data_IF_599430037084
#
_entry.id   IF_599430037084
#
_cell.length_a   1.000
_cell.length_b   1.000
_cell.length_c   1.000
_cell.angle_alpha   90.00
_cell.angle_beta   90.00
_cell.angle_gamma   90.00
#
_symmetry.space_group_name_H-M   'P 1'
#
loop_
_entity.id
_entity.type
_entity.pdbx_description
1 polymer ?
#
# COMPACT_ATOMS: atom_id res chain seq x y z
N UNK A 1 44.69 4.02 19.43
CA UNK A 1 44.23 4.00 17.88
C UNK A 1 43.94 3.03 17.05
N UNK A 2 44.36 1.84 17.47
CA UNK A 2 43.94 0.50 17.04
C UNK A 2 42.50 0.10 17.00
N UNK A 3 41.99 0.87 18.31
CA UNK A 3 40.30 0.26 18.84
C UNK A 3 39.27 1.44 17.85
N UNK A 4 40.12 2.60 17.30
CA UNK A 4 39.04 4.04 16.61
C UNK A 4 39.03 2.74 15.38
N UNK A 5 40.01 2.23 14.68
CA UNK A 5 39.75 1.97 13.60
C UNK A 5 39.10 0.92 13.07
N UNK A 6 38.63 -0.26 14.22
CA UNK A 6 37.73 -1.48 14.18
C UNK A 6 36.24 -0.95 13.69
N UNK A 7 36.25 0.56 14.60
CA UNK A 7 34.62 1.09 14.67
C UNK A 7 34.40 1.58 13.18
N UNK A 8 35.30 2.46 13.01
CA UNK A 8 35.02 3.06 11.59
C UNK A 8 35.14 2.03 10.39
N UNK A 9 35.44 0.85 10.84
CA UNK A 9 35.19 -0.46 9.23
C UNK A 9 33.60 -1.05 9.41
N UNK A 10 33.47 -1.01 10.97
CA UNK A 10 32.40 -1.57 10.70
C UNK A 10 30.98 -1.06 10.28
N UNK A 11 31.10 0.21 10.58
CA UNK A 11 30.10 0.87 10.08
C UNK A 11 30.44 1.53 8.53
N UNK A 12 31.10 0.90 7.39
CA UNK A 12 30.75 0.99 6.16
C UNK A 12 30.37 -0.22 5.59
N UNK A 13 30.29 -1.36 6.47
CA UNK A 13 29.07 -2.23 5.80
C UNK A 13 27.57 -2.11 5.76
N UNK A 14 27.32 -1.46 6.66
CA UNK A 14 26.12 -1.43 7.10
C UNK A 14 25.09 -0.53 6.15
N UNK A 15 25.84 0.34 5.21
CA UNK A 15 24.87 0.87 3.83
C UNK A 15 24.55 0.16 2.44
N UNK A 16 25.21 -0.51 2.68
CA UNK A 16 25.12 -1.34 0.99
C UNK A 16 23.87 -2.22 1.18
N UNK A 17 23.26 -2.97 2.13
CA UNK A 17 21.97 -3.62 2.06
C UNK A 17 21.34 -2.93 2.05
N UNK A 18 20.98 -1.31 2.81
CA UNK A 18 19.93 -0.61 2.92
C UNK A 18 19.54 0.03 1.69
N UNK A 19 20.35 0.12 0.41
CA UNK A 19 20.70 1.18 -0.71
C UNK A 19 19.56 -0.13 -1.20
N UNK A 20 20.65 -1.97 -1.72
CA UNK A 20 19.59 -2.46 -2.48
C UNK A 20 18.44 -3.08 -2.28
N UNK A 21 18.08 -2.18 -1.03
CA UNK A 21 16.63 -3.00 -0.62
C UNK A 21 15.43 -1.79 -0.81
N UNK A 22 15.94 -0.48 -0.64
CA UNK A 22 14.99 0.34 -1.68
C UNK A 22 14.45 0.72 -2.54
N UNK A 23 13.27 0.99 -3.11
CA UNK A 23 12.72 0.97 -4.54
C UNK A 23 13.19 2.07 -4.42
N UNK A 24 13.45 2.32 -6.02
CA UNK A 24 13.76 3.34 -6.72
C UNK A 24 12.21 4.19 -7.12
N UNK A 25 11.83 5.23 -6.38
CA UNK A 25 10.57 5.35 -6.76
C UNK A 25 10.61 7.04 -7.07
N UNK A 26 9.10 7.33 -8.03
CA UNK A 26 9.27 8.60 -8.59
C UNK A 26 7.31 8.75 -8.66
N UNK A 27 7.24 10.12 -9.44
CA UNK A 27 6.35 10.37 -9.74
C UNK A 27 4.60 10.27 -8.14
N UNK A 28 5.44 10.94 -7.01
CA UNK A 28 4.87 10.91 -5.62
C UNK A 28 3.15 11.43 -5.80
N UNK A 29 2.23 10.88 -5.13
CA UNK A 29 1.29 11.23 -4.61
C UNK A 29 0.35 10.74 -4.19
N UNK A 30 -0.88 11.54 -3.50
CA UNK A 30 -1.66 11.24 -2.30
C UNK A 30 -2.82 10.56 -3.16
N UNK A 31 -3.46 9.75 -1.92
CA UNK A 31 -4.64 8.84 -2.72
C UNK A 31 -5.51 8.93 -1.36
N UNK A 32 -6.62 9.90 -1.49
CA UNK A 32 -8.05 9.99 -0.63
C UNK A 32 -9.09 9.47 -0.74
N UNK A 33 -9.76 8.23 0.17
CA UNK A 33 -10.54 7.68 0.23
C UNK A 33 -11.81 7.54 1.14
N UNK A 34 -13.09 7.26 0.85
CA UNK A 34 -13.98 6.95 1.90
C UNK A 34 -14.81 5.65 1.54
N UNK A 35 -14.76 5.24 2.83
CA UNK A 35 -15.30 3.34 3.08
C UNK A 35 -17.01 3.45 2.68
N UNK A 36 -17.22 2.76 1.45
CA UNK A 36 -18.61 2.13 0.68
C UNK A 36 -19.54 1.66 1.83
N UNK A 37 -18.50 0.34 1.97
CA UNK A 37 -19.39 -0.51 2.53
C UNK A 37 -18.06 -1.23 3.13
N UNK A 38 -18.65 -2.26 4.40
CA UNK A 38 -17.97 -3.52 4.84
C UNK A 38 -18.47 -4.50 4.72
N UNK A 39 -18.05 -5.78 4.44
CA UNK A 39 -18.93 -7.23 4.95
C UNK A 39 -18.50 -8.27 4.81
N UNK A 40 -18.42 -9.46 5.43
CA UNK A 40 -17.93 -10.33 5.58
C UNK A 40 -19.05 -11.75 5.56
N UNK A 41 -19.04 -12.92 5.45
CA UNK A 41 -19.87 -13.93 4.97
C UNK A 41 -19.46 -15.13 6.29
N UNK A 42 -18.00 -15.01 6.16
CA UNK A 42 -17.69 -16.33 7.14
C UNK A 42 -16.75 -15.74 8.69
N UNK A 43 -16.89 -14.29 8.88
CA UNK A 43 -16.47 -13.72 10.28
C UNK A 43 -14.64 -13.85 10.05
N UNK A 44 -14.04 -14.43 8.90
CA UNK A 44 -12.67 -14.50 8.40
C UNK A 44 -12.22 -13.52 7.51
N UNK A 45 -13.16 -13.64 6.33
CA UNK A 45 -12.73 -12.92 5.18
C UNK A 45 -13.58 -11.59 5.10
N UNK A 46 -13.03 -10.61 5.02
CA UNK A 46 -13.70 -9.01 5.09
C UNK A 46 -13.33 -8.87 3.69
N UNK A 47 -14.55 -8.56 2.75
CA UNK A 47 -14.81 -7.67 1.53
C UNK A 47 -15.01 -6.30 1.96
N UNK A 48 -14.43 -5.28 1.52
CA UNK A 48 -14.28 -3.57 1.55
C UNK A 48 -14.41 -2.89 0.55
N UNK A 49 -15.01 -1.49 0.06
CA UNK A 49 -15.20 -1.13 -1.09
C UNK A 49 -15.36 0.35 -0.65
N UNK A 50 -14.45 1.26 -1.26
CA UNK A 50 -14.17 2.72 -0.73
C UNK A 50 -14.04 3.35 -2.64
N UNK A 51 -14.45 4.72 -2.40
CA UNK A 51 -14.18 5.55 -3.69
C UNK A 51 -13.53 6.61 -3.08
N UNK A 52 -12.87 7.61 -4.32
CA UNK A 52 -12.18 8.87 -3.90
C UNK A 52 -11.19 9.03 -4.94
N UNK A 53 -10.56 10.07 -4.90
CA UNK A 53 -9.30 10.47 -5.47
C UNK A 53 -8.01 10.21 -5.21
N UNK A 54 -7.37 9.85 -6.72
CA UNK A 54 -6.03 9.23 -6.44
C UNK A 54 -5.20 10.18 -7.49
N UNK A 55 -5.03 11.02 -6.86
CA UNK A 55 -3.00 12.01 -7.74
C UNK A 55 -3.91 12.06 -9.09
N UNK A 56 -2.85 11.54 -10.04
CA UNK A 56 -3.17 11.84 -11.42
C UNK A 56 -4.39 10.78 -12.17
N UNK A 57 -4.82 9.85 -11.30
CA UNK A 57 -5.88 8.74 -11.66
C UNK A 57 -7.44 9.50 -11.55
N UNK A 58 -7.46 10.59 -10.72
CA UNK A 58 -8.69 11.02 -10.62
C UNK A 58 -9.31 10.39 -9.66
N UNK A 59 -10.42 10.40 -9.94
CA UNK A 59 -11.77 9.30 -9.29
C UNK A 59 -11.46 7.80 -9.40
N UNK A 60 -11.44 7.63 -8.01
CA UNK A 60 -11.36 6.01 -8.56
C UNK A 60 -12.02 5.43 -7.22
N UNK A 61 -12.52 3.85 -7.55
CA UNK A 61 -13.29 2.84 -6.63
C UNK A 61 -12.48 1.62 -6.71
N UNK A 62 -12.45 1.57 -5.74
CA UNK A 62 -12.11 0.23 -4.67
C UNK A 62 -12.80 -0.63 -4.54
N UNK A 63 -12.17 -1.98 -4.48
CA UNK A 63 -12.54 -3.12 -3.48
C UNK A 63 -11.56 -3.44 -3.36
N UNK A 64 -11.40 -3.92 -2.37
CA UNK A 64 -10.14 -5.04 -0.98
C UNK A 64 -11.31 -6.73 -0.41
N UNK A 65 -10.19 -7.32 -0.40
CA UNK A 65 -10.56 -8.59 -0.03
C UNK A 65 -9.23 -8.89 1.70
N UNK A 66 -9.40 -8.68 2.55
CA UNK A 66 -8.91 -8.70 3.41
C UNK A 66 -8.84 -9.86 4.36
N UNK A 67 -7.83 -10.58 4.23
CA UNK A 67 -7.27 -11.70 5.28
C UNK A 67 -6.00 -12.33 5.93
N UNK A 68 -5.97 -13.00 6.94
CA UNK A 68 -5.31 -13.41 8.09
C UNK A 68 -5.07 -14.64 8.02
N UNK A 69 -4.84 -14.83 7.01
CA UNK A 69 -4.25 -16.84 6.29
C UNK A 69 -3.66 -17.67 7.61
N UNK A 70 -2.42 -16.43 8.51
CA UNK A 70 -1.58 -17.18 9.02
C UNK A 70 -2.26 -17.27 10.73
N UNK A 71 -3.34 -16.43 10.93
CA UNK A 71 -4.46 -16.43 12.07
C UNK A 71 -3.64 -15.61 13.48
N UNK A 72 -3.04 -14.43 12.79
CA UNK A 72 -2.12 -13.56 13.79
C UNK A 72 -2.94 -12.74 14.51
N UNK A 73 -4.02 -12.65 14.00
CA UNK A 73 -5.38 -11.48 14.06
C UNK A 73 -5.15 -10.33 14.60
N UNK A 74 -3.82 -9.11 14.28
CA UNK A 74 -3.48 -8.11 14.52
C UNK A 74 -2.88 -7.89 13.44
N UNK A 75 -2.66 -8.54 11.98
CA UNK A 75 -2.10 -8.14 11.03
C UNK A 75 -2.45 -9.08 9.54
N UNK A 76 -2.32 -9.43 8.74
CA UNK A 76 -2.56 -10.10 7.59
C UNK A 76 -2.31 -9.87 6.14
N UNK A 77 -3.19 -10.45 5.09
CA UNK A 77 -2.55 -9.53 3.75
C UNK A 77 -3.60 -9.51 2.97
N UNK A 78 -3.91 -8.36 1.99
CA UNK A 78 -4.84 -8.67 0.79
C UNK A 78 -4.55 -8.00 -0.32
N UNK A 79 -5.72 -8.74 -1.13
CA UNK A 79 -6.14 -8.37 -2.49
C UNK A 79 -6.93 -7.72 -2.96
N UNK A 80 -7.05 -6.79 -4.09
CA UNK A 80 -7.71 -5.66 -4.41
C UNK A 80 -8.12 -5.58 -5.59
N UNK A 81 -8.89 -4.92 -6.09
CA UNK A 81 -8.65 -4.37 -7.84
C UNK A 81 -9.22 -2.48 -7.59
N UNK A 82 -8.72 -1.55 -8.16
CA UNK A 82 -9.16 -0.45 -8.23
C UNK A 82 -9.54 -0.03 -10.17
N UNK A 83 -10.70 1.01 -10.09
CA UNK A 83 -10.88 1.03 -11.85
C UNK A 83 -11.42 2.40 -11.62
N UNK A 84 -10.92 3.25 -12.26
CA UNK A 84 -10.93 4.67 -12.90
C UNK A 84 -11.41 4.96 -14.39
N UNK A 85 -12.21 5.93 -14.42
CA UNK A 85 -12.38 6.24 -16.01
C UNK A 85 -12.21 8.27 -15.80
N UNK A 86 -11.59 8.62 -16.83
CA UNK A 86 -11.52 10.33 -17.61
C UNK A 86 -11.76 10.31 -18.48
N UNK A 87 -12.99 10.61 -19.04
CA UNK A 87 -13.70 10.67 -20.32
C UNK A 87 -13.89 9.22 -20.54
N UNK A 88 -13.55 8.93 -21.88
CA UNK A 88 -13.23 7.81 -22.37
C UNK A 88 -12.20 7.06 -22.17
N UNK A 89 -11.17 7.10 -21.44
CA UNK A 89 -10.04 6.45 -21.28
C UNK A 89 -10.56 5.75 -20.05
N UNK A 90 -10.45 4.38 -19.63
CA UNK A 90 -10.40 3.32 -18.52
C UNK A 90 -9.11 3.23 -17.77
N UNK A 91 -8.73 2.90 -16.82
CA UNK A 91 -7.42 2.57 -16.23
C UNK A 91 -8.03 1.66 -14.98
N UNK A 92 -7.80 0.36 -14.97
CA UNK A 92 -7.71 -0.68 -14.09
C UNK A 92 -6.71 -0.87 -13.34
N UNK A 93 -6.61 -1.51 -11.97
CA UNK A 93 -5.83 -2.01 -11.44
C UNK A 93 -5.76 -3.35 -10.38
N UNK A 94 -4.73 -4.20 -10.37
CA UNK A 94 -4.72 -4.55 -9.26
C UNK A 94 -3.76 -4.56 -8.18
N UNK A 95 -4.61 -4.35 -7.00
CA UNK A 95 -3.98 -4.12 -5.07
C UNK A 95 -3.36 -5.04 -4.93
N UNK A 96 -2.35 -5.34 -3.76
CA UNK A 96 -2.32 -6.40 -3.32
C UNK A 96 -1.16 -6.10 -1.99
N UNK A 97 -1.15 -6.46 -0.56
CA UNK A 97 -0.30 -6.20 0.18
C UNK A 97 -0.59 -6.41 1.48
N UNK A 98 -0.39 -6.12 2.79
CA UNK A 98 -0.46 -6.30 4.41
C UNK A 98 -1.01 -5.41 4.82
N UNK A 99 -1.38 -5.76 5.92
CA UNK A 99 -1.82 -4.57 7.08
C UNK A 99 -1.36 -5.47 8.48
N UNK A 100 -1.11 -4.28 8.99
CA UNK A 100 -1.07 -4.09 10.75
C UNK A 100 -1.94 -3.44 11.44
N UNK A 101 -2.89 -3.90 12.22
CA UNK A 101 -3.59 -3.08 13.23
C UNK A 101 -2.99 -2.39 14.12
N UNK A 102 -2.86 -0.80 14.47
CA UNK A 102 -2.07 -0.46 15.32
C UNK A 102 -3.24 0.39 16.51
N UNK A 103 -4.16 -0.30 17.28
CA UNK A 103 -5.02 0.21 18.11
C UNK A 103 -6.66 0.26 17.26
N UNK A 104 -6.93 1.68 16.70
CA UNK A 104 -8.08 1.52 15.97
C UNK A 104 -7.52 1.80 14.44
N UNK A 105 -6.71 2.14 13.90
CA UNK A 105 -5.82 2.50 13.04
C UNK A 105 -5.39 1.06 12.22
N UNK A 106 -5.73 1.12 10.92
CA UNK A 106 -4.68 -0.11 10.40
C UNK A 106 -3.77 0.34 9.15
N UNK A 107 -2.22 -0.30 9.35
CA UNK A 107 -1.37 0.67 8.55
C UNK A 107 -1.75 -0.73 7.43
N UNK A 108 -1.17 0.03 6.49
CA UNK A 108 -1.10 -0.48 5.00
C UNK A 108 -0.01 -0.58 4.18
N UNK A 109 0.55 -1.59 3.69
CA UNK A 109 1.71 -1.26 2.77
C UNK A 109 1.51 -2.34 1.43
N UNK A 110 1.16 -1.71 0.24
CA UNK A 110 0.81 -2.06 -1.10
C UNK A 110 1.97 -1.81 -1.76
N UNK A 111 1.74 -2.88 -3.07
CA UNK A 111 2.47 -2.87 -4.12
C UNK A 111 1.20 -3.21 -5.33
N UNK A 112 0.66 -2.19 -6.42
CA UNK A 112 0.08 -2.07 -7.05
C UNK A 112 0.16 -1.92 -8.54
N UNK A 113 -0.43 -2.75 -9.72
CA UNK A 113 -0.14 -2.73 -10.56
C UNK A 113 -1.54 -1.92 -11.56
N UNK A 114 -1.21 -1.15 -12.31
CA UNK A 114 -2.24 -0.33 -13.14
C UNK A 114 -1.74 -1.13 -15.09
N UNK A 115 -2.92 -1.03 -15.10
CA UNK A 115 -3.05 -1.34 -16.76
C UNK A 115 -2.91 -0.48 -17.59
N UNK A 116 -1.85 0.53 -17.04
CA UNK A 116 -1.13 1.88 -18.09
C UNK A 116 0.42 0.82 -18.40
N UNK A 117 0.19 -0.19 -17.40
CA UNK A 117 1.88 -0.32 -17.30
C UNK A 117 2.50 0.16 -15.77
N UNK A 118 2.09 1.00 -14.80
CA UNK A 118 2.45 1.50 -13.67
C UNK A 118 2.35 0.45 -12.56
N UNK A 119 3.50 0.61 -12.00
CA UNK A 119 4.02 -0.24 -10.71
C UNK A 119 3.59 0.66 -9.61
N UNK A 120 2.84 1.07 -8.63
CA UNK A 120 3.09 1.81 -7.83
C UNK A 120 3.26 0.79 -6.35
N UNK A 121 4.07 1.51 -5.43
CA UNK A 121 4.30 1.26 -3.71
C UNK A 121 3.39 2.66 -2.88
N UNK A 122 2.71 2.33 -2.21
CA UNK A 122 1.63 2.52 -1.59
C UNK A 122 1.97 2.47 -0.03
N UNK A 123 2.16 2.83 1.02
CA UNK A 123 1.81 3.04 2.53
C UNK A 123 0.55 3.72 2.60
N UNK A 124 -0.58 3.33 3.57
CA UNK A 124 -1.72 3.76 3.99
C UNK A 124 -2.13 3.86 5.41
N UNK A 125 -3.04 4.69 5.29
CA UNK A 125 -3.68 4.07 6.63
C UNK A 125 -5.11 3.92 6.79
N UNK A 126 -6.09 3.03 7.19
CA UNK A 126 -7.27 2.45 7.32
C UNK A 126 -8.16 2.71 8.57
N UNK A 127 -9.15 3.64 8.35
CA UNK A 127 -10.10 3.69 9.88
C UNK A 127 -11.16 3.84 9.55
N UNK A 128 -11.43 2.90 10.01
CA UNK A 128 -13.18 2.44 9.75
C UNK A 128 -14.26 3.02 10.74
N UNK A 129 -13.63 3.88 11.77
CA UNK A 129 -14.17 4.57 12.98
C UNK A 129 -14.51 5.86 11.82
N UNK A 130 -13.50 6.16 11.29
CA UNK A 130 -14.13 7.70 10.45
C UNK A 130 -14.12 7.36 8.99
N UNK A 131 -14.13 5.93 8.56
CA UNK A 131 -14.82 5.71 7.40
C UNK A 131 -13.33 5.70 6.40
N UNK A 132 -12.14 6.09 6.50
CA UNK A 132 -11.05 6.96 5.97
C UNK A 132 -10.27 5.89 5.25
N UNK A 133 -9.81 5.89 4.33
CA UNK A 133 -8.92 5.57 3.82
C UNK A 133 -8.01 6.24 2.89
N UNK A 134 -6.52 6.62 3.34
CA UNK A 134 -5.68 7.54 2.59
C UNK A 134 -3.90 6.74 2.41
N UNK A 135 -3.23 7.05 1.39
CA UNK A 135 -2.49 6.68 1.25
C UNK A 135 -1.44 7.75 0.31
N UNK A 136 -0.10 7.33 1.06
CA UNK A 136 1.15 8.00 0.36
C UNK A 136 1.58 6.72 -0.85
N UNK A 137 1.52 7.39 -2.11
CA UNK A 137 1.92 6.76 -3.18
C UNK A 137 3.04 6.92 -4.00
N UNK A 138 3.76 6.60 -4.88
CA UNK A 138 4.55 6.37 -5.87
C UNK A 138 5.25 5.42 -6.59
N UNK A 139 5.29 5.87 -8.22
CA UNK A 139 5.51 4.92 -8.83
C UNK A 139 7.04 4.37 -8.76
N UNK A 140 7.34 3.12 -9.39
CA UNK A 140 8.48 2.33 -9.14
C UNK A 140 8.72 2.36 -10.32
N UNK A 141 9.97 2.74 -10.04
CA UNK A 141 10.86 2.60 -11.15
C UNK A 141 11.52 1.17 -11.49
N UNK A 142 10.96 0.55 -12.41
CA UNK A 142 11.86 -0.86 -12.96
C UNK A 142 12.96 -0.40 -14.50
N UNK A 143 14.06 -0.44 -13.83
CA UNK A 143 15.31 -0.96 -14.99
C UNK A 143 15.42 -2.14 -15.75
#
# INVERSE_FOLDING_TARGET
>A
MKTLLIFSLLAVSVTSLADSLQPKLENHFDADFTIDALHTTDGKTYQMSASGEAGPYGRVYLSYTFTDKQQLRDRGEFTGFAFTQSGEKIVTGTLQGVYVKQGAIYKMYTHDTASNGKFTYAVGTLDFVNKTLSFKAADLVIE
#
